data_IF_610336647312
#
_entry.id   IF_610336647312
#
_cell.length_a   1.000
_cell.length_b   1.000
_cell.length_c   1.000
_cell.angle_alpha   90.00
_cell.angle_beta   90.00
_cell.angle_gamma   90.00
#
_symmetry.space_group_name_H-M   'P 1'
#
loop_
_entity.id
_entity.type
_entity.pdbx_description
1 polymer ?
#
# COMPACT_ATOMS: atom_id res chain seq x y z
N UNK A 1 -1.98 -7.08 -23.57
CA UNK A 1 -3.02 -7.52 -22.25
C UNK A 1 -4.18 -6.42 -22.60
N UNK A 2 -5.27 -6.28 -23.26
CA UNK A 2 -6.17 -5.42 -23.01
C UNK A 2 -6.74 -5.17 -21.85
N UNK A 3 -6.56 -4.22 -21.10
CA UNK A 3 -6.99 -3.18 -19.76
C UNK A 3 -8.26 -4.01 -19.87
N UNK A 4 -9.04 -5.12 -18.60
CA UNK A 4 -10.00 -5.01 -18.57
C UNK A 4 -10.84 -4.47 -17.51
N UNK A 5 -11.17 -3.34 -17.57
CA UNK A 5 -11.52 -3.01 -15.68
C UNK A 5 -12.87 -3.45 -15.07
N UNK A 6 -13.58 -4.18 -15.65
CA UNK A 6 -14.52 -4.84 -15.06
C UNK A 6 -13.78 -6.48 -14.24
N UNK A 7 -12.82 -6.76 -15.16
CA UNK A 7 -12.20 -8.34 -14.66
C UNK A 7 -11.47 -7.76 -13.20
N UNK A 8 -10.91 -6.07 -13.11
CA UNK A 8 -9.91 -5.96 -12.45
C UNK A 8 -10.73 -5.38 -11.17
N UNK A 9 -11.93 -4.68 -11.28
CA UNK A 9 -12.70 -4.53 -10.49
C UNK A 9 -13.37 -6.50 -9.40
N UNK A 10 -13.73 -6.79 -10.20
CA UNK A 10 -13.49 -8.01 -9.80
C UNK A 10 -12.82 -8.54 -8.90
N UNK A 11 -11.36 -8.84 -9.15
CA UNK A 11 -10.47 -9.59 -8.35
C UNK A 11 -10.16 -8.31 -7.38
N UNK A 12 -10.70 -6.97 -7.70
CA UNK A 12 -10.30 -5.66 -6.35
C UNK A 12 -11.48 -6.43 -5.40
N UNK A 13 -12.55 -6.27 -5.41
CA UNK A 13 -14.11 -6.79 -4.88
C UNK A 13 -13.65 -8.03 -4.15
N UNK A 14 -13.25 -9.38 -4.69
CA UNK A 14 -13.19 -10.26 -4.30
C UNK A 14 -11.82 -10.24 -3.01
N UNK A 15 -10.87 -9.52 -3.03
CA UNK A 15 -9.78 -9.43 -2.65
C UNK A 15 -9.97 -8.78 -1.02
N UNK A 16 -11.08 -7.84 -1.31
CA UNK A 16 -11.47 -6.92 -0.21
C UNK A 16 -12.30 -7.75 0.29
N UNK A 17 -13.07 -8.36 0.12
CA UNK A 17 -13.92 -9.31 0.88
C UNK A 17 -13.67 -10.55 1.93
N UNK A 18 -11.92 -11.15 0.73
CA UNK A 18 -11.44 -12.02 1.71
C UNK A 18 -10.73 -11.21 3.19
N UNK A 19 -10.23 -9.91 2.92
CA UNK A 19 -9.70 -9.44 3.80
C UNK A 19 -10.54 -8.94 4.85
N UNK A 20 -11.65 -8.65 4.78
CA UNK A 20 -12.78 -8.10 5.98
C UNK A 20 -13.05 -8.98 6.11
N UNK A 21 -13.39 -10.59 5.82
CA UNK A 21 -13.75 -11.95 6.24
C UNK A 21 -12.73 -12.13 7.28
N UNK A 22 -10.91 -11.96 7.20
CA UNK A 22 -10.03 -12.41 8.27
C UNK A 22 -9.69 -11.44 9.26
N UNK A 23 -10.25 -10.30 8.65
CA UNK A 23 -9.95 -9.20 9.83
C UNK A 23 -10.97 -9.20 10.67
N UNK A 24 -12.43 -9.82 10.71
CA UNK A 24 -13.60 -10.35 11.49
C UNK A 24 -13.23 -11.32 12.32
N UNK A 25 -12.03 -12.22 11.68
CA UNK A 25 -11.77 -13.37 12.62
C UNK A 25 -10.39 -12.94 13.80
N UNK A 26 -9.66 -12.28 13.41
CA UNK A 26 -8.78 -11.25 14.18
C UNK A 26 -9.56 -10.54 15.58
N UNK A 27 -9.21 -10.55 16.83
CA UNK A 27 -9.49 -9.62 17.86
C UNK A 27 -9.04 -8.12 17.67
N UNK A 28 -10.18 -7.51 17.71
CA UNK A 28 -10.52 -6.49 17.45
C UNK A 28 -9.33 -5.41 17.87
N UNK A 29 -8.24 -5.30 17.61
CA UNK A 29 -6.58 -4.10 17.71
C UNK A 29 -6.73 -3.61 16.59
N UNK A 30 -7.00 -1.91 17.51
CA UNK A 30 -7.64 -0.95 16.08
C UNK A 30 -6.39 -0.87 15.50
N UNK A 31 -6.36 -0.75 14.26
CA UNK A 31 -5.03 -0.35 13.00
C UNK A 31 -5.37 1.29 13.25
N UNK A 32 -4.20 1.59 12.76
CA UNK A 32 -4.38 2.74 11.90
C UNK A 32 -4.78 3.07 11.20
N UNK A 33 -5.87 4.57 11.15
CA UNK A 33 -6.71 4.90 10.37
C UNK A 33 -6.08 4.39 8.75
N UNK A 34 -5.26 5.29 8.67
CA UNK A 34 -4.66 4.93 7.28
C UNK A 34 -4.40 3.61 7.04
N UNK A 35 -3.96 2.60 7.77
CA UNK A 35 -3.99 1.37 6.86
C UNK A 35 -5.53 0.56 6.73
N UNK A 36 -6.60 1.42 7.52
CA UNK A 36 -7.87 0.73 6.89
C UNK A 36 -8.13 1.69 5.47
N UNK A 37 -7.75 2.71 5.15
CA UNK A 37 -8.15 3.19 3.48
C UNK A 37 -7.59 2.15 3.01
N UNK A 38 -9.22 1.80 2.61
CA UNK A 38 -9.02 1.04 1.07
C UNK A 38 -8.43 -0.43 1.03
N UNK A 39 -8.43 -0.89 2.60
CA UNK A 39 -7.72 -2.18 3.36
C UNK A 39 -8.05 -3.53 2.26
N UNK A 40 -6.99 -4.32 1.83
CA UNK A 40 -7.15 -5.61 1.35
C UNK A 40 -7.30 -5.01 -0.35
N UNK A 41 -7.33 -3.84 -0.80
CA UNK A 41 -7.18 -3.64 -2.39
C UNK A 41 -5.51 -3.28 -2.42
N UNK A 42 -5.45 -3.08 -3.89
CA UNK A 42 -4.18 -2.58 -4.36
C UNK A 42 -3.53 -1.21 -4.08
N UNK A 43 -4.16 -0.63 -3.53
CA UNK A 43 -4.14 0.95 -3.52
C UNK A 43 -4.21 0.99 -1.91
N UNK A 44 -3.72 -0.22 -1.62
CA UNK A 44 -4.22 0.74 0.46
C UNK A 44 -2.34 0.89 1.10
N UNK A 45 -2.46 1.64 1.79
CA UNK A 45 -1.44 1.70 2.39
C UNK A 45 -0.33 0.83 3.60
N UNK A 46 -1.46 -0.78 3.33
CA UNK A 46 -1.00 -1.93 4.23
C UNK A 46 -0.01 -2.67 2.62
N UNK A 47 -0.86 -2.25 1.83
CA UNK A 47 0.11 -2.89 -0.06
C UNK A 47 1.18 -1.77 -0.08
N UNK A 48 1.32 -0.82 0.20
CA UNK A 48 2.78 -0.12 0.34
C UNK A 48 3.64 -0.80 0.77
N UNK A 49 3.24 -0.80 2.31
CA UNK A 49 3.91 -1.38 2.98
C UNK A 49 4.60 -2.84 2.72
N UNK A 50 3.82 -3.75 2.32
CA UNK A 50 4.17 -4.77 1.39
C UNK A 50 5.32 -4.51 0.56
N UNK A 51 5.21 -3.74 -0.24
CA UNK A 51 5.86 -3.35 -1.58
C UNK A 51 7.43 -3.05 -1.09
N UNK A 52 7.24 -2.19 -0.05
CA UNK A 52 8.24 -1.38 0.79
C UNK A 52 9.08 -2.39 1.23
N UNK A 53 8.60 -3.39 1.82
CA UNK A 53 9.20 -4.55 3.05
C UNK A 53 10.15 -5.67 1.86
N UNK A 54 9.24 -5.85 1.00
CA UNK A 54 9.77 -7.04 -0.11
C UNK A 54 10.85 -6.75 -1.02
N UNK A 55 10.87 -5.27 -1.24
CA UNK A 55 12.52 -4.95 -1.91
C UNK A 55 12.84 -3.68 -1.71
N UNK A 56 13.06 -3.98 -0.29
CA UNK A 56 14.22 -3.50 0.78
C UNK A 56 15.55 -4.09 0.25
N UNK A 57 16.18 -2.60 0.28
CA UNK A 57 16.20 -1.94 -0.02
C UNK A 57 16.34 -0.80 -0.71
N UNK A 58 15.64 -1.54 -2.12
CA UNK A 58 15.19 -0.48 -3.39
C UNK A 58 13.88 0.68 -2.25
N UNK A 59 14.31 1.49 -2.74
CA UNK A 59 12.86 2.62 -2.18
C UNK A 59 11.62 2.46 -3.00
N UNK A 60 10.86 2.58 -2.85
CA UNK A 60 9.63 2.94 -3.95
C UNK A 60 9.01 4.37 -4.15
N UNK A 61 8.79 4.53 -5.66
CA UNK A 61 8.84 5.25 -6.10
C UNK A 61 7.20 5.22 -6.84
N UNK A 62 6.65 6.46 -7.52
CA UNK A 62 5.21 6.17 -8.20
C UNK A 62 5.53 5.36 -9.10
N UNK A 63 6.53 5.44 -10.16
CA UNK A 63 7.01 4.33 -11.26
C UNK A 63 6.76 3.00 -11.05
N UNK A 64 7.50 2.93 -9.85
CA UNK A 64 7.94 1.24 -9.51
C UNK A 64 6.56 0.78 -8.90
N UNK A 65 5.37 1.29 -8.18
CA UNK A 65 4.77 1.30 -7.80
C UNK A 65 3.37 0.95 -9.02
N UNK A 66 3.78 1.62 -10.13
CA UNK A 66 2.16 1.19 -11.00
C UNK A 66 2.72 0.07 -11.83
N UNK A 67 4.32 -0.20 -11.94
CA UNK A 67 4.95 -1.44 -12.59
C UNK A 67 3.92 -2.64 -11.87
N UNK A 68 4.23 -2.11 -10.55
CA UNK A 68 3.27 -3.49 -9.86
C UNK A 68 2.20 -3.62 -9.71
N UNK A 69 1.57 -3.84 -10.67
CA UNK A 69 -0.17 -4.31 -10.56
C UNK A 69 -1.45 -2.71 -9.85
N UNK A 70 -1.20 -1.69 -9.31
CA UNK A 70 -1.79 -0.54 -9.35
C UNK A 70 -2.27 0.27 -10.19
N UNK A 71 -3.67 0.13 -10.67
CA UNK A 71 -3.90 0.90 -11.91
C UNK A 71 -4.81 2.38 -11.19
N UNK A 72 -4.48 2.74 -10.23
CA UNK A 72 -4.72 4.13 -9.56
C UNK A 72 -4.28 5.23 -9.94
N UNK A 73 -4.89 6.27 -10.75
CA UNK A 73 -4.35 7.73 -10.60
C UNK A 73 -3.28 7.87 -10.21
N UNK A 74 -1.66 8.22 -10.68
CA UNK A 74 -0.35 8.74 -10.05
C UNK A 74 -0.85 9.65 -8.96
N UNK A 75 -2.06 10.48 -9.31
CA UNK A 75 -2.25 11.63 -8.12
C UNK A 75 -2.28 10.77 -6.96
N UNK A 76 -3.18 9.90 -6.99
CA UNK A 76 -3.94 9.55 -5.95
C UNK A 76 -2.55 8.34 -5.11
N UNK A 77 -1.54 7.62 -5.61
CA UNK A 77 -0.54 6.73 -5.42
C UNK A 77 0.54 7.82 -4.75
N UNK A 78 0.91 9.03 -5.58
CA UNK A 78 1.29 10.48 -4.90
C UNK A 78 1.01 10.91 -3.34
N UNK A 79 -0.14 11.43 -3.37
CA UNK A 79 -0.79 11.63 -2.30
C UNK A 79 -0.86 10.72 -1.06
N UNK A 80 -1.04 9.14 -1.73
CA UNK A 80 -0.97 8.25 -0.18
C UNK A 80 0.13 8.27 0.13
N UNK A 81 1.35 8.64 -0.42
CA UNK A 81 2.62 8.11 -0.50
C UNK A 81 3.42 9.00 0.53
N UNK A 82 2.83 10.62 0.15
CA UNK A 82 2.91 11.79 0.95
C UNK A 82 2.31 11.53 2.51
N UNK A 83 1.09 11.00 2.41
CA UNK A 83 0.34 10.64 3.73
C UNK A 83 1.40 10.36 4.59
N UNK A 84 1.60 8.57 3.67
CA UNK A 84 2.16 7.88 4.95
C UNK A 84 3.95 8.08 5.15
N UNK A 85 3.86 9.16 4.46
CA UNK A 85 5.65 9.68 4.78
C UNK A 85 4.96 10.96 6.24
N UNK A 86 4.17 11.35 5.79
CA UNK A 86 3.23 12.10 6.99
C UNK A 86 3.14 11.88 8.14
N UNK A 87 2.77 10.66 8.17
CA UNK A 87 2.72 9.84 9.69
C UNK A 87 3.75 9.44 9.76
N UNK A 88 4.90 9.30 9.22
CA UNK A 88 6.34 8.65 9.87
C UNK A 88 6.67 6.93 9.34
N UNK A 89 5.60 6.77 8.75
CA UNK A 89 5.22 4.95 7.90
C UNK A 89 6.67 4.67 7.16
N UNK A 90 6.85 5.95 6.56
CA UNK A 90 8.03 6.11 4.90
C UNK A 90 9.03 7.23 5.04
N UNK A 91 9.96 7.19 5.01
CA UNK A 91 11.38 8.41 4.85
C UNK A 91 10.99 8.29 3.57
N UNK A 92 10.76 10.36 3.25
CA UNK A 92 11.10 10.75 1.72
C UNK A 92 12.61 11.49 1.34
N UNK A 93 13.23 10.77 0.32
CA UNK A 93 14.67 11.62 0.08
C UNK A 93 14.59 12.67 -0.69
N UNK A 94 15.66 13.31 -0.71
CA UNK A 94 15.11 14.96 -1.43
C UNK A 94 15.55 14.35 -2.84
N UNK A 95 15.54 13.19 -3.42
CA UNK A 95 15.50 13.04 -4.95
C UNK A 95 13.60 12.26 -5.23
N UNK A 96 12.67 12.59 -3.85
CA UNK A 96 11.08 12.38 -3.76
C UNK A 96 10.75 10.82 -3.74
N UNK A 97 12.14 9.41 -3.20
CA UNK A 97 12.14 8.26 -3.02
C UNK A 97 11.99 8.26 -1.93
N UNK A 98 10.91 7.23 -1.37
CA UNK A 98 10.32 6.96 -0.30
C UNK A 98 11.41 5.46 0.12
N UNK A 99 11.48 5.22 1.12
CA UNK A 99 12.15 3.89 1.94
C UNK A 99 10.95 3.52 3.67
N UNK A 100 10.94 2.48 3.73
CA UNK A 100 10.75 2.24 4.87
C UNK A 100 11.73 2.91 5.78
N UNK A 101 10.69 3.63 6.87
CA UNK A 101 11.32 4.07 8.02
C UNK A 101 11.79 2.96 9.22
N UNK A 102 13.02 3.68 10.04
CA UNK A 102 13.57 2.83 10.11
C UNK A 102 12.84 2.17 11.84
N UNK A 103 12.18 2.66 12.40
CA UNK A 103 11.66 1.88 13.02
C UNK A 103 10.25 0.49 12.96
N UNK A 104 9.85 1.36 11.55
CA UNK A 104 8.93 0.15 10.57
C UNK A 104 10.08 -1.12 10.08
N UNK A 105 10.82 -0.73 9.65
CA UNK A 105 11.98 -1.95 9.19
C UNK A 105 11.91 -2.83 10.43
N UNK A 106 12.02 -2.51 11.63
CA UNK A 106 12.70 -3.40 12.87
C UNK A 106 10.90 -4.24 13.04
N UNK A 107 9.66 -3.30 12.76
CA UNK A 107 8.51 -4.10 12.85
C UNK A 107 8.31 -5.20 12.25
N UNK A 108 8.64 -4.81 11.09
CA UNK A 108 8.58 -5.81 9.32
C UNK A 108 9.58 -6.93 9.24
N UNK A 109 10.44 -6.77 9.73
CA UNK A 109 11.76 -7.87 9.83
C UNK A 109 11.32 -9.07 10.60
#
# INVERSE_FOLDING_TARGET
MDKNAALYDLFMDAAGAIYTALAAAAPPTPAPVLLQLRAGLAESAGWFLVQASEFAPEPLTVELLRVRDIYASERIVAALLELMAGEGWLERDAAGRYALAEAERELLA
#
